data_IF_225339771298
#
_entry.id   IF_225339771298
#
_cell.length_a   1.000
_cell.length_b   1.000
_cell.length_c   1.000
_cell.angle_alpha   90.00
_cell.angle_beta   90.00
_cell.angle_gamma   90.00
#
_symmetry.space_group_name_H-M   'P 1'
#
loop_
_entity.id
_entity.type
_entity.pdbx_description
1 polymer ?
#
# COMPACT_ATOMS: atom_id res chain seq x y z
N UNK A 1 -60.49 0.61 17.07
CA UNK A 1 -59.94 -0.50 17.51
C UNK A 1 -59.76 -1.33 16.64
N UNK A 2 -61.03 -1.60 15.52
CA UNK A 2 -61.28 -2.57 14.59
C UNK A 2 -59.90 -2.84 13.70
N UNK A 3 -59.68 -1.70 13.07
CA UNK A 3 -58.26 -1.44 12.34
C UNK A 3 -56.67 -1.95 12.61
N UNK A 4 -57.17 -2.30 13.94
CA UNK A 4 -55.53 -2.54 14.95
C UNK A 4 -56.12 -4.36 14.88
N UNK A 5 -57.16 -4.77 15.07
CA UNK A 5 -57.36 -6.35 14.72
C UNK A 5 -57.56 -6.67 13.58
N UNK A 6 -58.12 -6.35 12.14
CA UNK A 6 -57.52 -6.47 10.83
C UNK A 6 -56.14 -6.71 10.78
N UNK A 7 -55.28 -5.42 11.16
CA UNK A 7 -53.67 -5.58 11.04
C UNK A 7 -53.34 -6.65 12.07
N UNK A 8 -53.50 -6.89 12.48
CA UNK A 8 -52.88 -8.25 13.75
C UNK A 8 -53.06 -9.51 13.02
N UNK A 9 -54.55 -9.50 12.43
CA UNK A 9 -54.83 -11.12 11.69
C UNK A 9 -54.17 -10.87 10.51
N UNK A 10 -53.75 -9.66 9.50
CA UNK A 10 -52.93 -9.67 8.74
C UNK A 10 -51.33 -10.29 9.00
N UNK A 11 -51.09 -9.85 9.79
CA UNK A 11 -49.57 -9.65 10.10
C UNK A 11 -49.17 -11.04 10.44
N UNK A 12 -50.14 -11.89 11.46
CA UNK A 12 -49.84 -13.03 11.60
C UNK A 12 -50.16 -14.74 10.61
N UNK A 13 -51.20 -13.99 9.72
CA UNK A 13 -51.33 -14.91 8.20
C UNK A 13 -49.92 -14.51 7.97
N UNK A 14 -49.03 -13.34 7.56
CA UNK A 14 -48.33 -13.28 6.30
C UNK A 14 -46.91 -13.74 7.38
N UNK A 15 -46.81 -13.73 8.68
CA UNK A 15 -46.21 -14.84 9.83
C UNK A 15 -46.17 -16.42 9.43
N UNK A 16 -47.13 -16.95 9.33
CA UNK A 16 -47.15 -18.35 9.13
C UNK A 16 -46.82 -18.67 7.43
N UNK A 17 -46.82 -17.90 6.76
CA UNK A 17 -46.52 -17.97 5.04
C UNK A 17 -44.88 -17.95 5.35
N UNK A 18 -44.29 -17.47 6.45
CA UNK A 18 -42.93 -17.37 6.36
C UNK A 18 -42.24 -16.52 6.43
N UNK A 19 -43.07 -14.89 6.31
CA UNK A 19 -42.58 -13.51 6.23
C UNK A 19 -41.86 -13.47 7.28
N UNK A 20 -40.84 -12.47 7.13
CA UNK A 20 -39.63 -11.86 8.40
C UNK A 20 -40.90 -10.41 8.65
N UNK A 21 -40.23 -9.95 9.87
CA UNK A 21 -40.81 -8.59 10.31
C UNK A 21 -40.73 -7.67 9.84
N UNK A 22 -39.34 -7.57 9.17
CA UNK A 22 -39.29 -6.39 8.24
C UNK A 22 -39.89 -6.35 7.00
N UNK A 23 -40.53 -7.82 5.75
CA UNK A 23 -41.38 -7.89 5.28
C UNK A 23 -42.74 -7.48 5.88
N UNK A 24 -43.20 -7.95 6.70
CA UNK A 24 -44.75 -7.59 7.47
C UNK A 24 -45.06 -6.29 7.38
N UNK A 25 -43.97 -5.59 7.76
CA UNK A 25 -44.12 -4.16 8.71
C UNK A 25 -44.08 -3.01 7.08
N UNK A 26 -43.65 -3.79 5.51
CA UNK A 26 -43.74 -3.12 4.95
C UNK A 26 -45.59 -3.18 4.40
N UNK A 27 -45.66 -4.22 4.36
CA UNK A 27 -47.39 -4.59 4.05
C UNK A 27 -48.67 -4.09 5.43
N UNK A 28 -48.18 -3.87 6.13
CA UNK A 28 -48.75 -3.75 7.66
C UNK A 28 -48.12 -2.33 8.08
N UNK A 29 -48.92 -1.26 8.00
CA UNK A 29 -48.61 -0.10 8.95
C UNK A 29 -48.88 0.01 10.06
N UNK A 30 -47.90 -0.28 11.07
CA UNK A 30 -47.83 -0.60 12.41
C UNK A 30 -46.86 -0.33 12.60
N UNK A 31 -46.33 0.35 14.39
CA UNK A 31 -45.13 0.49 14.51
C UNK A 31 -44.26 -1.44 14.80
N UNK A 32 -43.21 -1.14 15.08
CA UNK A 32 -42.03 -2.03 15.07
C UNK A 32 -42.17 -2.56 16.67
N UNK A 33 -43.07 -2.26 17.44
CA UNK A 33 -43.18 -3.09 18.64
C UNK A 33 -44.50 -3.21 18.99
N UNK A 34 -45.56 -2.99 17.98
CA UNK A 34 -46.69 -3.51 18.30
C UNK A 34 -46.38 -4.60 17.27
N UNK A 35 -45.68 -5.03 15.81
CA UNK A 35 -45.67 -6.32 15.39
C UNK A 35 -44.48 -7.27 16.30
N UNK A 36 -43.54 -6.82 16.73
CA UNK A 36 -43.00 -7.56 18.05
C UNK A 36 -43.51 -8.31 18.73
N UNK A 37 -44.68 -7.64 19.20
CA UNK A 37 -45.50 -7.67 20.66
C UNK A 37 -46.44 -9.22 20.09
N UNK A 38 -46.60 -8.53 19.08
CA UNK A 38 -47.98 -9.58 18.38
C UNK A 38 -47.55 -10.79 17.57
N UNK A 39 -45.92 -10.87 17.23
CA UNK A 39 -45.38 -11.76 16.54
C UNK A 39 -44.80 -13.05 17.39
N UNK A 40 -44.17 -12.61 18.67
CA UNK A 40 -43.48 -12.93 19.78
C UNK A 40 -43.39 -14.40 19.69
N UNK A 41 -44.86 -14.83 19.65
CA UNK A 41 -44.73 -16.68 20.05
C UNK A 41 -44.90 -17.19 19.06
N UNK A 42 -45.05 -16.99 17.64
CA UNK A 42 -45.44 -17.49 16.50
C UNK A 42 -43.61 -17.96 16.11
N UNK A 43 -43.17 -19.10 15.89
CA UNK A 43 -42.35 -19.51 15.34
C UNK A 43 -42.31 -19.72 14.33
N UNK A 44 -40.90 -19.78 13.51
CA UNK A 44 -41.38 -19.87 11.98
C UNK A 44 -40.58 -21.32 11.88
N UNK A 45 -41.67 -21.81 10.53
CA UNK A 45 -40.96 -22.90 10.13
C UNK A 45 -39.56 -23.64 9.82
N UNK A 46 -38.89 -24.81 9.59
CA UNK A 46 -37.15 -24.64 9.02
C UNK A 46 -37.41 -23.90 7.94
N UNK A 47 -38.00 -24.32 6.93
CA UNK A 47 -38.15 -23.78 5.58
C UNK A 47 -37.69 -22.67 5.07
N UNK A 48 -38.97 -21.61 6.25
CA UNK A 48 -38.69 -20.57 6.29
C UNK A 48 -38.08 -19.65 6.78
N UNK A 49 -36.74 -20.30 7.75
CA UNK A 49 -35.55 -19.80 8.39
C UNK A 49 -34.53 -20.27 7.21
N UNK A 50 -34.51 -21.04 6.69
CA UNK A 50 -33.63 -21.30 5.55
C UNK A 50 -33.49 -20.63 4.06
N UNK A 51 -34.99 -20.28 4.13
CA UNK A 51 -34.62 -19.50 2.75
C UNK A 51 -34.57 -17.73 3.24
N UNK A 52 -34.90 -16.97 4.92
CA UNK A 52 -34.48 -15.67 5.76
C UNK A 52 -32.68 -15.82 5.27
N UNK A 53 -32.18 -16.82 6.17
CA UNK A 53 -31.21 -17.12 6.73
C UNK A 53 -30.07 -16.91 4.65
N UNK A 54 -30.63 -17.70 4.15
CA UNK A 54 -30.00 -17.56 2.82
C UNK A 54 -29.78 -16.31 1.79
N UNK A 55 -31.30 -15.39 2.25
CA UNK A 55 -31.17 -13.66 1.68
C UNK A 55 -30.26 -13.09 2.63
N UNK A 56 -29.74 -13.22 3.87
CA UNK A 56 -29.46 -13.01 4.84
C UNK A 56 -27.76 -12.67 4.33
N UNK A 57 -27.76 -13.74 4.03
CA UNK A 57 -26.05 -14.31 3.54
C UNK A 57 -25.77 -13.49 1.87
N UNK A 58 -26.84 -13.91 1.43
CA UNK A 58 -26.62 -12.93 -0.27
C UNK A 58 -26.34 -11.78 0.41
N UNK A 59 -26.93 -10.80 1.22
CA UNK A 59 -26.77 -9.32 1.44
C UNK A 59 -25.62 -9.22 2.24
N UNK A 60 -25.07 -10.19 2.44
CA UNK A 60 -23.89 -10.24 3.57
C UNK A 60 -22.61 -10.02 2.59
N UNK A 61 -22.65 -11.29 1.49
CA UNK A 61 -21.63 -10.74 0.52
C UNK A 61 -21.83 -10.19 -0.71
N UNK A 62 -23.06 -9.52 -1.29
CA UNK A 62 -22.60 -8.32 -1.83
C UNK A 62 -22.38 -6.68 -1.25
N UNK A 63 -22.74 -7.09 0.30
CA UNK A 63 -23.05 -5.36 1.04
C UNK A 63 -20.95 -5.05 0.50
N UNK A 64 -20.02 -5.92 0.64
CA UNK A 64 -18.60 -5.78 0.64
C UNK A 64 -18.14 -5.82 -0.32
N UNK A 65 -18.80 -6.33 -1.41
CA UNK A 65 -18.53 -6.28 -2.78
C UNK A 65 -18.92 -4.62 -3.41
N UNK A 66 -19.99 -4.45 -3.17
CA UNK A 66 -20.25 -3.02 -3.37
C UNK A 66 -19.70 -2.34 -2.76
N UNK A 67 -19.25 -2.15 -1.80
CA UNK A 67 -18.47 -1.12 -0.83
C UNK A 67 -17.12 -0.65 -1.18
N UNK A 68 -16.44 -1.76 -1.72
CA UNK A 68 -15.22 -2.46 -2.39
C UNK A 68 -15.00 -1.35 -3.80
N UNK A 69 -16.30 -1.72 -4.78
CA UNK A 69 -16.41 -1.49 -6.28
C UNK A 69 -16.69 -0.02 -6.02
N UNK A 70 -17.32 0.41 -4.70
CA UNK A 70 -17.94 1.97 -4.63
C UNK A 70 -16.47 2.54 -4.69
N UNK A 71 -15.72 2.12 -3.34
CA UNK A 71 -14.44 2.81 -3.00
C UNK A 71 -12.93 2.61 -4.33
N UNK A 72 -13.04 1.81 -5.01
CA UNK A 72 -12.49 1.94 -5.75
C UNK A 72 -12.62 2.54 -6.82
N UNK A 73 -14.08 2.84 -7.61
CA UNK A 73 -14.31 4.20 -8.24
C UNK A 73 -14.13 5.19 -7.80
N UNK A 74 -13.98 5.60 -6.27
CA UNK A 74 -14.42 6.59 -5.82
C UNK A 74 -12.09 6.93 -5.79
N UNK A 75 -11.52 6.00 -5.51
CA UNK A 75 -10.05 6.12 -5.51
C UNK A 75 -9.54 6.17 -7.07
N UNK A 76 -9.83 5.58 -7.83
CA UNK A 76 -9.60 5.64 -9.28
C UNK A 76 -9.93 6.90 -9.62
N UNK A 77 -11.22 7.65 -9.27
CA UNK A 77 -11.56 9.33 -9.52
C UNK A 77 -10.60 10.09 -8.94
N UNK A 78 -10.01 10.14 -7.74
CA UNK A 78 -8.99 10.81 -6.90
C UNK A 78 -7.47 10.68 -7.44
N UNK A 79 -7.37 9.42 -7.60
CA UNK A 79 -6.13 9.42 -8.76
C UNK A 79 -6.15 10.01 -10.15
N UNK A 80 -6.72 9.89 -10.90
CA UNK A 80 -7.03 10.72 -12.73
C UNK A 80 -7.41 12.64 -12.41
N UNK A 81 -8.02 12.46 -11.52
CA UNK A 81 -7.68 13.97 -10.99
C UNK A 81 -6.44 14.38 -10.71
N UNK A 82 -5.74 13.63 -9.45
CA UNK A 82 -4.52 14.06 -9.36
C UNK A 82 -3.29 14.12 -10.60
N UNK A 83 -3.33 12.89 -11.08
CA UNK A 83 -2.74 13.29 -12.03
C UNK A 83 -2.57 14.18 -13.36
N UNK A 84 -4.08 14.91 -13.46
CA UNK A 84 -3.81 16.08 -13.87
C UNK A 84 -3.32 17.29 -13.35
N UNK A 85 -3.28 17.52 -11.78
CA UNK A 85 -2.50 18.44 -11.39
C UNK A 85 -1.02 18.66 -11.55
N UNK A 86 -0.22 17.47 -12.36
CA UNK A 86 1.04 17.46 -12.42
C UNK A 86 1.10 17.66 -13.92
N UNK A 87 2.38 19.01 -14.00
CA UNK A 87 2.65 19.55 -15.09
C UNK A 87 3.90 18.72 -15.83
N UNK A 88 3.60 17.96 -17.30
CA UNK A 88 4.36 17.44 -17.58
C UNK A 88 5.12 18.30 -18.82
N UNK A 89 6.71 18.12 -19.25
CA UNK A 89 7.48 17.40 -18.98
C UNK A 89 8.16 17.94 -17.49
N UNK A 90 8.43 17.30 -16.50
CA UNK A 90 8.60 17.65 -15.09
C UNK A 90 10.53 18.37 -14.96
N UNK A 91 9.61 19.44 -14.70
CA UNK A 91 11.13 20.32 -14.70
C UNK A 91 12.50 19.83 -14.04
N UNK A 92 13.36 21.00 -14.26
CA UNK A 92 15.12 19.93 -13.88
C UNK A 92 14.72 19.76 -12.46
N UNK A 93 14.22 21.57 -11.79
CA UNK A 93 14.56 21.32 -10.59
C UNK A 93 13.93 20.54 -10.07
N UNK A 94 12.66 20.12 -10.18
CA UNK A 94 11.40 19.06 -9.86
C UNK A 94 12.07 17.46 -9.72
N UNK A 95 12.85 17.43 -10.93
CA UNK A 95 13.50 16.04 -10.82
C UNK A 95 14.64 15.82 -10.38
N UNK A 96 15.15 17.13 -10.15
CA UNK A 96 16.77 16.80 -9.28
C UNK A 96 16.36 16.73 -7.81
N UNK A 97 15.11 17.38 -6.95
CA UNK A 97 14.36 17.19 -5.76
C UNK A 97 14.19 15.91 -5.48
N UNK A 98 12.65 15.63 -6.68
CA UNK A 98 12.53 14.18 -6.29
C UNK A 98 13.47 12.64 -5.89
N UNK A 99 14.22 13.14 -7.41
CA UNK A 99 15.78 12.39 -6.95
C UNK A 99 16.78 12.14 -5.53
N UNK A 100 16.69 13.84 -5.14
CA UNK A 100 17.28 13.65 -4.03
C UNK A 100 16.87 13.32 -2.82
N UNK A 101 15.21 13.61 -2.75
CA UNK A 101 14.52 13.24 -1.89
C UNK A 101 13.93 11.27 -1.75
N UNK A 102 14.19 10.99 -2.72
CA UNK A 102 14.24 9.17 -2.74
C UNK A 102 15.45 8.87 -2.77
N UNK A 103 16.34 9.43 -3.06
CA UNK A 103 17.71 8.92 -2.32
C UNK A 103 18.14 9.24 -0.77
N UNK A 104 17.35 10.34 -0.10
CA UNK A 104 17.42 10.40 1.93
C UNK A 104 16.41 9.40 1.94
N UNK A 105 15.35 8.84 0.99
CA UNK A 105 14.40 7.67 1.88
C UNK A 105 14.99 5.87 1.73
N UNK A 106 15.11 6.33 0.44
CA UNK A 106 15.84 4.99 -0.05
C UNK A 106 17.22 4.61 -0.26
N UNK A 107 18.08 5.71 0.05
CA UNK A 107 19.63 5.50 -0.46
C UNK A 107 20.01 5.14 0.78
N UNK A 108 21.60 4.45 0.19
CA UNK A 108 22.42 3.74 1.77
C UNK A 108 23.16 4.91 2.07
N UNK A 109 22.99 4.72 3.87
CA UNK A 109 23.91 5.15 5.09
C UNK A 109 25.14 5.67 4.46
N UNK A 110 25.31 4.38 4.06
CA UNK A 110 27.32 4.52 3.20
C UNK A 110 27.45 5.83 2.16
N UNK A 111 28.94 5.84 2.19
CA UNK A 111 29.37 6.96 1.52
C UNK A 111 29.24 7.12 -0.05
N UNK A 112 28.95 5.65 -0.79
CA UNK A 112 28.58 5.44 -2.02
C UNK A 112 26.88 5.87 -2.18
N UNK A 113 27.20 6.39 -3.72
CA UNK A 113 25.44 6.68 -4.11
C UNK A 113 25.30 4.87 -4.57
N UNK A 114 24.12 4.50 -3.85
CA UNK A 114 23.83 3.22 -3.71
C UNK A 114 22.35 3.18 -3.06
N UNK A 115 21.54 2.58 -4.28
CA UNK A 115 19.92 2.43 -3.99
C UNK A 115 19.28 1.28 -3.68
N UNK A 116 18.57 0.91 -3.19
CA UNK A 116 18.17 -0.78 -2.46
C UNK A 116 16.68 -0.63 -3.42
N UNK A 117 15.90 -1.23 -3.81
CA UNK A 117 14.40 -1.33 -3.96
C UNK A 117 13.57 -2.19 -4.66
N UNK A 118 12.30 -3.15 -4.66
CA UNK A 118 11.70 -3.77 -5.31
C UNK A 118 11.36 -3.31 -6.09
N UNK A 119 10.70 -1.82 -6.33
CA UNK A 119 9.54 -1.70 -7.70
C UNK A 119 10.38 -1.18 -8.78
N UNK A 120 10.04 -1.83 -9.70
CA UNK A 120 10.69 -1.60 -11.44
C UNK A 120 10.91 -0.05 -11.66
N UNK A 121 9.48 0.66 -11.45
CA UNK A 121 9.17 2.08 -11.30
C UNK A 121 10.53 3.00 -11.03
N UNK A 122 10.85 2.17 -9.55
CA UNK A 122 11.75 3.45 -9.04
C UNK A 122 13.36 2.78 -8.90
N UNK A 123 13.40 1.60 -9.42
CA UNK A 123 14.77 1.28 -9.91
C UNK A 123 14.98 1.85 -11.71
N UNK A 124 14.00 2.29 -12.26
CA UNK A 124 14.47 2.56 -14.06
C UNK A 124 14.59 3.85 -13.21
N UNK A 125 13.59 4.88 -12.59
CA UNK A 125 13.83 6.39 -12.62
C UNK A 125 14.74 6.60 -12.01
N UNK A 126 15.71 6.15 -10.79
CA UNK A 126 16.58 6.27 -9.95
C UNK A 126 18.08 6.06 -11.07
N UNK A 127 17.89 4.98 -12.02
CA UNK A 127 18.83 5.23 -13.08
C UNK A 127 19.42 6.07 -14.02
N UNK A 128 17.50 6.26 -14.66
CA UNK A 128 17.39 7.37 -15.42
C UNK A 128 17.88 8.87 -14.81
N UNK A 129 17.55 9.43 -13.64
CA UNK A 129 18.22 10.06 -12.97
C UNK A 129 19.46 10.66 -12.80
N UNK A 130 20.16 9.44 -12.46
CA UNK A 130 22.06 9.24 -12.38
C UNK A 130 22.15 9.52 -13.73
N UNK A 131 21.58 9.08 -14.83
CA UNK A 131 22.43 9.49 -16.44
C UNK A 131 21.62 11.32 -16.10
N UNK A 132 20.53 11.71 -16.01
CA UNK A 132 19.89 12.87 -16.06
C UNK A 132 21.05 13.71 -16.01
N UNK A 133 21.28 13.67 -14.26
CA UNK A 133 21.73 14.37 -13.41
C UNK A 133 23.24 14.58 -13.30
N UNK A 134 24.09 13.28 -13.70
CA UNK A 134 25.52 12.89 -13.64
C UNK A 134 26.23 12.74 -14.52
N UNK A 135 25.31 12.53 -15.85
CA UNK A 135 26.04 12.07 -17.44
C UNK A 135 26.60 10.59 -17.12
N UNK A 136 26.32 9.78 -16.38
CA UNK A 136 26.50 8.07 -15.76
C UNK A 136 25.77 7.99 -16.14
N UNK A 137 26.26 7.07 -17.72
CA UNK A 137 25.68 5.61 -18.55
C UNK A 137 25.38 4.23 -17.46
N UNK A 138 24.03 3.94 -18.35
CA UNK A 138 23.80 2.30 -17.13
C UNK A 138 24.97 1.63 -17.49
N UNK A 139 26.12 1.46 -18.63
CA UNK A 139 27.16 0.65 -18.82
C UNK A 139 27.83 0.84 -17.33
N UNK A 140 28.34 2.11 -16.60
CA UNK A 140 28.73 2.35 -15.41
C UNK A 140 28.48 2.13 -14.39
N UNK A 141 27.33 1.66 -14.34
CA UNK A 141 26.37 1.57 -12.96
C UNK A 141 26.69 -0.18 -12.75
N UNK A 142 26.80 -0.74 -11.31
CA UNK A 142 26.63 -2.03 -10.79
C UNK A 142 25.37 -2.48 -10.46
N UNK A 143 24.61 -3.54 -10.31
CA UNK A 143 23.52 -3.82 -10.40
C UNK A 143 24.11 -5.55 -8.74
N UNK A 144 22.64 -5.41 -8.17
CA UNK A 144 23.00 -6.65 -6.75
C UNK A 144 22.13 -7.05 -6.74
N UNK A 145 21.30 -8.41 -7.07
CA UNK A 145 19.91 -8.51 -6.27
C UNK A 145 19.97 -9.33 -5.03
N UNK A 146 18.68 -9.42 -4.34
CA UNK A 146 18.22 -10.06 -3.11
C UNK A 146 17.53 -10.78 -3.66
N UNK A 147 17.16 -11.72 -3.66
CA UNK A 147 15.97 -13.11 -4.66
C UNK A 147 15.76 -13.92 -3.20
N UNK A 148 14.34 -15.15 -3.35
CA UNK A 148 14.30 -16.04 -2.84
C UNK A 148 14.49 -17.14 -3.37
N UNK A 149 14.62 -18.22 -2.88
CA UNK A 149 15.30 -19.65 -3.54
C UNK A 149 14.69 -19.98 -4.09
N UNK A 150 13.31 -19.79 -4.58
CA UNK A 150 11.77 -20.06 -5.85
C UNK A 150 12.17 -19.21 -6.69
N UNK A 151 12.89 -18.29 -6.49
CA UNK A 151 13.16 -17.61 -8.00
C UNK A 151 14.19 -17.97 -9.08
N UNK A 152 13.88 -18.22 -10.77
CA UNK A 152 15.05 -17.83 -11.01
C UNK A 152 16.04 -16.55 -11.48
N UNK A 153 17.22 -16.76 -10.86
CA UNK A 153 18.07 -15.69 -10.73
C UNK A 153 18.30 -14.76 -11.96
N UNK A 154 18.80 -16.45 -13.40
CA UNK A 154 19.12 -15.42 -14.86
C UNK A 154 17.89 -14.83 -14.89
N UNK A 155 16.73 -15.13 -14.96
CA UNK A 155 15.37 -14.48 -15.54
C UNK A 155 15.45 -13.43 -15.05
N UNK A 156 15.37 -13.21 -13.39
CA UNK A 156 15.69 -11.59 -12.50
C UNK A 156 16.43 -10.67 -13.64
N UNK A 157 17.87 -11.19 -13.50
CA UNK A 157 18.95 -10.48 -14.17
C UNK A 157 18.36 -10.66 -15.34
N UNK A 158 18.08 -10.81 -16.49
CA UNK A 158 17.46 -10.63 -17.37
C UNK A 158 16.59 -9.28 -17.22
N UNK A 159 15.57 -9.08 -17.00
CA UNK A 159 14.29 -9.11 -15.91
C UNK A 159 14.81 -7.20 -16.06
N UNK A 160 16.43 -6.93 -15.00
CA UNK A 160 16.42 -5.70 -14.64
C UNK A 160 17.63 -5.13 -15.87
N UNK A 161 18.62 -5.93 -16.18
CA UNK A 161 18.44 -6.07 -17.80
C UNK A 161 18.33 -4.87 -18.59
N UNK A 162 17.28 -5.94 -19.44
CA UNK A 162 15.74 -5.37 -19.83
C UNK A 162 15.42 -4.22 -19.37
N UNK A 163 15.11 -3.43 -18.58
CA UNK A 163 14.57 -2.78 -17.77
C UNK A 163 15.52 -1.60 -18.09
N UNK A 164 16.43 -1.90 -17.29
CA UNK A 164 17.42 -0.22 -17.17
C UNK A 164 18.64 -0.19 -17.83
N UNK A 165 19.03 -0.95 -19.16
CA UNK A 165 20.39 -1.22 -20.15
C UNK A 165 21.67 -1.52 -19.11
N UNK A 166 21.55 -1.51 -17.78
CA UNK A 166 22.50 -2.15 -16.99
C UNK A 166 23.02 -3.47 -17.82
N UNK A 167 24.05 -3.69 -18.11
CA UNK A 167 24.91 -5.20 -18.85
C UNK A 167 25.06 -6.38 -17.87
N UNK A 168 24.17 -6.83 -17.96
CA UNK A 168 24.75 -8.45 -16.98
C UNK A 168 25.71 -8.61 -16.57
N UNK A 169 26.59 -8.37 -17.56
CA UNK A 169 28.00 -8.37 -16.80
C UNK A 169 28.41 -7.35 -15.46
N UNK A 170 27.82 -6.38 -15.58
CA UNK A 170 27.57 -5.32 -14.29
C UNK A 170 26.78 -5.99 -13.10
N UNK A 171 26.38 -7.06 -13.29
CA UNK A 171 25.33 -8.18 -12.24
C UNK A 171 26.63 -8.37 -11.21
N UNK A 172 26.63 -8.32 -9.92
CA UNK A 172 27.63 -8.70 -8.91
C UNK A 172 26.68 -10.09 -8.32
N UNK A 173 26.94 -10.47 -7.21
CA UNK A 173 26.97 -11.88 -6.27
C UNK A 173 25.57 -11.32 -6.13
N UNK A 174 24.48 -12.39 -6.56
CA UNK A 174 22.97 -12.46 -5.99
C UNK A 174 23.36 -12.98 -4.91
N UNK A 175 22.67 -12.44 -3.66
CA UNK A 175 22.30 -12.78 -2.22
C UNK A 175 20.92 -13.60 -2.14
N UNK A 176 21.21 -15.12 -1.87
CA UNK A 176 19.23 -15.62 -1.81
C UNK A 176 19.17 -15.26 -0.21
N UNK A 177 18.38 -15.18 -0.18
CA UNK A 177 17.44 -15.32 1.46
C UNK A 177 17.57 -16.74 2.20
N UNK A 178 17.58 -17.42 3.22
CA UNK A 178 17.57 -18.05 3.87
C UNK A 178 16.01 -18.71 3.87
N UNK A 179 15.59 -20.28 3.48
CA UNK A 179 14.47 -20.52 4.00
C UNK A 179 14.22 -20.14 5.55
N UNK A 180 13.04 -19.14 5.69
CA UNK A 180 12.52 -19.13 7.17
C UNK A 180 10.78 -19.76 7.49
N UNK A 181 10.73 -19.99 8.31
CA UNK A 181 9.38 -20.92 8.76
C UNK A 181 7.80 -20.13 8.34
N UNK A 182 8.37 -18.45 8.29
CA UNK A 182 7.14 -17.43 8.85
C UNK A 182 7.27 -16.42 6.92
N UNK A 183 7.27 -16.99 6.04
CA UNK A 183 7.06 -16.59 4.71
C UNK A 183 5.89 -15.60 4.51
N UNK A 184 5.38 -14.42 4.83
CA UNK A 184 4.30 -13.51 4.11
C UNK A 184 4.97 -14.04 2.45
N UNK A 185 3.18 -14.29 2.23
CA UNK A 185 3.46 -14.35 0.27
C UNK A 185 3.48 -13.15 -0.36
N UNK A 186 4.59 -12.58 0.33
CA UNK A 186 5.19 -11.25 -0.79
C UNK A 186 6.27 -11.68 -1.87
N UNK A 187 5.89 -12.18 -3.15
CA UNK A 187 5.85 -12.12 -4.42
C UNK A 187 6.74 -11.12 -4.72
N UNK A 188 7.79 -10.78 -4.19
CA UNK A 188 8.87 -9.54 -4.70
C UNK A 188 9.35 -10.63 -5.56
N UNK A 189 8.51 -10.54 -7.37
CA UNK A 189 8.43 -11.52 -8.32
C UNK A 189 9.80 -11.12 -8.79
N UNK A 190 10.23 -10.06 -9.09
CA UNK A 190 12.12 -9.78 -9.58
C UNK A 190 12.85 -9.60 -8.33
N UNK A 191 13.01 -9.65 -7.58
CA UNK A 191 13.18 -9.70 -5.88
C UNK A 191 13.71 -8.18 -5.56
N UNK A 192 14.60 -7.70 -5.05
CA UNK A 192 15.23 -6.47 -4.20
C UNK A 192 16.55 -6.08 -5.71
N UNK A 193 16.36 -4.93 -6.27
CA UNK A 193 17.67 -4.92 -6.84
C UNK A 193 18.21 -3.59 -5.91
N UNK A 194 19.66 -3.61 -6.25
CA UNK A 194 20.37 -2.85 -5.74
C UNK A 194 21.31 -2.15 -6.75
N UNK A 195 20.78 -0.74 -6.82
CA UNK A 195 22.08 -0.08 -8.13
C UNK A 195 23.01 0.87 -7.13
N UNK A 196 24.17 0.67 -7.21
CA UNK A 196 25.99 0.93 -7.15
C UNK A 196 26.28 1.81 -8.36
N UNK A 197 26.84 2.94 -7.50
CA UNK A 197 27.66 3.87 -8.45
C UNK A 197 29.01 3.77 -8.33
N UNK A 198 29.97 3.00 -8.78
CA UNK A 198 31.08 3.37 -8.41
C UNK A 198 32.39 4.53 -8.37
N UNK A 199 32.69 4.95 -7.09
CA UNK A 199 33.56 6.06 -6.79
C UNK A 199 32.74 7.37 -6.89
N UNK A 200 31.58 6.96 -6.44
CA UNK A 200 30.54 8.12 -6.04
C UNK A 200 30.68 9.21 -5.03
N UNK A 201 31.55 8.73 -4.44
CA UNK A 201 31.69 9.49 -2.88
C UNK A 201 31.25 11.30 -2.95
N UNK A 202 31.64 11.86 -3.77
CA UNK A 202 31.38 13.32 -4.15
C UNK A 202 29.93 13.55 -4.55
N UNK A 203 29.38 12.64 -5.59
CA UNK A 203 27.84 12.49 -5.65
C UNK A 203 26.96 12.33 -4.71
N UNK A 204 27.69 11.87 -3.55
CA UNK A 204 26.64 11.45 -2.44
C UNK A 204 26.74 12.56 -1.51
N UNK A 205 27.68 13.18 -1.57
CA UNK A 205 27.77 15.01 -1.04
C UNK A 205 27.33 15.41 -1.84
N UNK A 206 27.32 15.81 -2.65
CA UNK A 206 26.00 16.71 -3.83
C UNK A 206 24.80 16.36 -3.53
N UNK A 207 24.32 15.40 -3.46
CA UNK A 207 22.95 15.61 -2.86
C UNK A 207 22.81 15.72 -1.75
N UNK A 208 23.12 15.30 -0.88
CA UNK A 208 23.56 15.99 0.17
C UNK A 208 23.40 17.43 0.55
N UNK A 209 23.91 17.94 -0.14
CA UNK A 209 24.11 19.65 -0.52
C UNK A 209 22.79 20.05 -0.96
N UNK A 210 22.40 19.76 -1.73
CA UNK A 210 21.18 19.67 -2.63
C UNK A 210 19.85 19.78 -1.56
N UNK A 211 19.85 18.28 -0.53
CA UNK A 211 18.85 18.86 0.72
C UNK A 211 18.94 19.33 1.39
N UNK A 212 20.20 19.56 1.99
CA UNK A 212 20.66 21.05 3.30
C UNK A 212 19.82 22.32 2.76
N UNK A 213 20.29 22.30 1.20
CA UNK A 213 19.53 23.99 0.08
C UNK A 213 17.75 23.78 0.19
N UNK A 214 17.41 22.70 0.17
CA UNK A 214 16.11 22.33 0.13
C UNK A 214 15.18 22.68 1.64
N UNK A 215 16.30 22.22 2.66
CA UNK A 215 15.68 21.83 4.13
C UNK A 215 16.05 22.89 4.86
N UNK A 216 16.89 23.89 4.61
CA UNK A 216 17.16 25.41 5.33
C UNK A 216 16.77 25.81 6.11
N UNK A 217 15.16 25.70 5.74
CA UNK A 217 14.22 26.61 6.53
C UNK A 217 13.74 25.71 8.01
N UNK A 218 14.32 24.24 7.82
CA UNK A 218 14.15 23.44 9.36
C UNK A 218 15.39 23.40 9.65
N UNK A 219 16.47 24.14 9.66
CA UNK A 219 17.98 23.88 10.38
C UNK A 219 17.63 24.15 11.95
N UNK A 220 17.26 26.17 11.96
CA UNK A 220 17.65 26.39 13.28
C UNK A 220 16.45 25.74 14.25
N UNK A 221 14.71 25.19 13.88
CA UNK A 221 14.67 24.43 14.70
C UNK A 221 14.63 22.93 15.41
N UNK A 222 15.22 22.42 14.53
CA UNK A 222 15.68 20.89 14.73
C UNK A 222 17.20 21.49 15.12
N UNK A 223 18.60 22.09 14.93
CA UNK A 223 18.78 22.37 16.07
C UNK A 223 19.04 23.03 17.14
N UNK A 224 17.90 23.86 17.63
CA UNK A 224 17.69 24.18 18.97
C UNK A 224 16.89 22.93 19.95
N UNK A 225 16.52 22.46 19.37
CA UNK A 225 15.97 20.65 19.72
C UNK A 225 16.94 19.76 19.80
N UNK A 226 17.50 19.46 18.99
CA UNK A 226 18.65 18.78 19.54
C UNK A 226 19.89 18.75 20.12
N UNK A 227 19.97 20.57 20.54
CA UNK A 227 20.56 20.93 21.57
C UNK A 227 20.14 21.11 23.26
N UNK A 228 18.89 21.07 23.21
CA UNK A 228 18.27 21.12 24.26
C UNK A 228 17.85 19.23 24.80
N UNK A 229 18.29 18.24 23.87
CA UNK A 229 17.98 16.92 24.01
C UNK A 229 19.50 16.44 23.68
N UNK A 230 20.56 16.97 24.11
CA UNK A 230 22.25 16.55 24.01
C UNK A 230 22.49 15.59 24.36
N UNK A 231 21.69 15.52 25.82
CA UNK A 231 21.56 13.93 26.53
C UNK A 231 21.66 13.13 26.36
N UNK A 232 20.87 13.27 25.48
CA UNK A 232 20.12 11.69 24.93
C UNK A 232 21.27 10.92 23.71
N UNK A 233 22.22 11.91 23.36
CA UNK A 233 23.69 11.39 22.95
C UNK A 233 24.43 10.38 23.50
N UNK A 234 24.36 10.88 25.16
CA UNK A 234 25.74 10.39 26.00
C UNK A 234 25.12 9.20 26.62
N UNK A 235 24.44 8.14 25.76
CA UNK A 235 24.21 6.61 26.51
C UNK A 235 25.38 6.10 26.28
N UNK A 236 25.62 5.72 27.40
CA UNK A 236 26.31 4.61 27.58
C UNK A 236 26.60 3.12 26.65
N UNK A 237 27.25 2.71 25.60
CA UNK A 237 27.17 1.48 24.93
C UNK A 237 26.91 0.39 25.95
N UNK A 238 25.75 -0.27 26.02
CA UNK A 238 25.74 -1.76 27.28
C UNK A 238 27.02 -2.36 26.37
N UNK A 239 28.31 -2.69 27.63
CA UNK A 239 29.40 -3.65 27.27
C UNK A 239 28.90 -5.11 27.16
N UNK A 240 28.92 -5.16 26.21
CA UNK A 240 28.41 -6.82 25.80
C UNK A 240 29.11 -7.88 26.61
N UNK A 241 29.22 -8.02 27.63
CA UNK A 241 29.78 -9.35 28.45
C UNK A 241 29.41 -10.56 27.48
#
# INVERSE_FOLDING_TARGET
>A
MENYTVARQKAISLRKQGWSYGEIRKEVAVSKSALSSWLKGLPLKPEHKERLYTKQIAILSRGPQSQKARRQREVDAIITAAKKEVCLPVSHEALRLMGTSLYWAEGSKGKMLEITNSDPRLILFMVRWITSMFSILPANLKMRLNIYPQQNEANIKKFWSDLTDIPISNFGKTFVKPRSKGFKKNNLYYGTARIEVPKSVNLHYRIFGWLQAALKNLDPEVTLTERRWQSLRNTVRPVNL
#
